data_IF_904371444915
#
_entry.id   IF_904371444915
#
_cell.length_a   1.000
_cell.length_b   1.000
_cell.length_c   1.000
_cell.angle_alpha   90.00
_cell.angle_beta   90.00
_cell.angle_gamma   90.00
#
_symmetry.space_group_name_H-M   'P 1'
#
loop_
_entity.id
_entity.type
_entity.pdbx_description
1 polymer ?
#
# COMPACT_ATOMS: atom_id res chain seq x y z
N UNK A 1 -21.88 -14.32 -12.35
CA UNK A 1 -20.98 -13.94 -12.64
C UNK A 1 -20.26 -13.54 -11.56
N UNK A 2 -18.62 -14.04 -11.01
CA UNK A 2 -17.69 -13.33 -10.21
C UNK A 2 -17.44 -12.02 -10.55
N UNK A 3 -17.21 -11.18 -9.94
CA UNK A 3 -16.23 -10.11 -9.93
C UNK A 3 -15.10 -10.19 -10.83
N UNK A 4 -14.36 -9.62 -11.56
CA UNK A 4 -13.00 -9.99 -11.92
C UNK A 4 -12.16 -9.38 -11.09
N UNK A 5 -11.35 -10.25 -10.36
CA UNK A 5 -10.40 -9.82 -9.11
C UNK A 5 -8.98 -9.17 -10.14
N UNK A 6 -8.87 -8.14 -8.73
CA UNK A 6 -7.93 -6.88 -9.02
C UNK A 6 -6.50 -7.80 -9.17
N UNK A 7 -5.01 -7.66 -10.16
CA UNK A 7 -4.36 -8.46 -10.17
C UNK A 7 -3.24 -7.42 -9.23
N UNK A 8 -2.78 -8.15 -8.11
CA UNK A 8 -1.73 -7.20 -7.25
C UNK A 8 -0.38 -7.55 -8.15
N UNK A 9 0.81 -7.05 -7.11
CA UNK A 9 2.09 -6.99 -7.48
C UNK A 9 2.36 -7.96 -6.19
N UNK A 10 3.76 -9.31 -6.92
CA UNK A 10 4.00 -10.20 -6.47
C UNK A 10 5.48 -10.34 -5.81
N UNK A 11 5.59 -9.02 -6.29
CA UNK A 11 7.01 -8.00 -5.03
C UNK A 11 6.55 -7.15 -4.22
N UNK A 12 7.30 -7.04 -3.49
CA UNK A 12 6.81 -5.99 -1.96
C UNK A 12 7.79 -5.37 -1.94
N UNK A 13 8.05 -3.91 -1.72
CA UNK A 13 9.31 -3.35 -1.14
C UNK A 13 10.13 -2.78 -1.74
N UNK A 14 9.78 -3.13 -2.88
CA UNK A 14 10.97 -2.96 -4.31
C UNK A 14 9.90 -1.86 -5.39
N UNK A 15 10.53 -0.45 -5.40
CA UNK A 15 10.41 0.18 -6.84
C UNK A 15 10.49 -0.83 -7.99
N UNK A 16 9.68 -0.67 -9.53
CA UNK A 16 9.64 -1.39 -10.63
C UNK A 16 10.88 -1.23 -11.01
N UNK A 17 11.66 -0.79 -10.61
CA UNK A 17 13.03 -0.19 -11.29
C UNK A 17 13.82 -1.22 -10.54
N UNK A 18 13.97 -0.82 -9.04
CA UNK A 18 14.78 -1.91 -8.42
C UNK A 18 14.92 -3.69 -8.55
N UNK A 19 13.20 -3.88 -8.73
CA UNK A 19 12.71 -5.31 -8.88
C UNK A 19 13.85 -5.59 -10.31
N UNK A 20 12.87 -4.81 -11.18
CA UNK A 20 14.02 -5.15 -12.88
C UNK A 20 15.81 -5.21 -12.96
N UNK A 21 16.50 -4.46 -11.78
CA UNK A 21 17.63 -4.48 -11.67
C UNK A 21 18.15 -5.75 -10.60
N UNK A 22 17.05 -5.89 -9.55
CA UNK A 22 17.53 -7.09 -8.83
C UNK A 22 17.38 -8.31 -9.73
N UNK A 23 16.52 -8.59 -10.63
CA UNK A 23 16.53 -9.84 -11.45
C UNK A 23 17.78 -9.34 -13.03
N UNK A 24 18.03 -8.47 -13.17
CA UNK A 24 19.65 -8.53 -13.78
C UNK A 24 20.52 -9.17 -13.05
N UNK A 25 20.35 -9.25 -11.57
CA UNK A 25 21.57 -9.32 -10.80
C UNK A 25 21.76 -10.51 -10.73
N UNK A 26 20.24 -11.16 -10.32
CA UNK A 26 19.75 -12.75 -10.06
C UNK A 26 20.57 -13.34 -11.33
N UNK A 27 19.96 -13.13 -12.57
CA UNK A 27 19.66 -13.86 -13.97
C UNK A 27 21.46 -13.56 -14.10
N UNK A 28 22.20 -12.64 -14.06
CA UNK A 28 24.19 -12.99 -13.69
C UNK A 28 24.42 -14.26 -13.49
N UNK A 29 23.83 -14.23 -11.80
CA UNK A 29 24.52 -14.92 -10.69
C UNK A 29 24.29 -16.57 -11.63
N UNK A 30 22.97 -16.50 -11.92
CA UNK A 30 22.28 -17.71 -12.36
C UNK A 30 23.12 -18.35 -13.56
N UNK A 31 23.44 -17.47 -14.25
CA UNK A 31 24.39 -17.61 -15.79
C UNK A 31 25.31 -17.90 -15.68
N UNK A 32 25.97 -17.50 -14.79
CA UNK A 32 27.66 -18.26 -13.87
C UNK A 32 27.14 -19.32 -13.85
N UNK A 33 26.70 -19.89 -12.98
CA UNK A 33 26.26 -21.67 -12.45
C UNK A 33 25.36 -22.13 -13.02
N UNK A 34 24.65 -22.13 -14.05
CA UNK A 34 23.42 -22.45 -15.17
C UNK A 34 23.66 -24.25 -14.69
N UNK A 35 25.10 -24.59 -14.75
CA UNK A 35 24.66 -26.17 -14.83
C UNK A 35 24.77 -27.10 -13.95
N UNK A 36 24.98 -25.99 -12.42
CA UNK A 36 24.20 -27.11 -10.98
C UNK A 36 22.93 -26.53 -11.32
N UNK A 37 22.24 -25.53 -11.57
CA UNK A 37 20.62 -25.11 -12.09
C UNK A 37 20.08 -26.32 -12.98
N UNK A 38 20.54 -26.83 -14.16
CA UNK A 38 20.21 -27.63 -14.76
C UNK A 38 20.05 -28.96 -14.34
N UNK A 39 20.69 -29.27 -13.42
CA UNK A 39 21.38 -30.71 -12.83
C UNK A 39 20.42 -30.68 -11.93
N UNK A 40 19.84 -29.53 -10.92
CA UNK A 40 18.93 -29.71 -9.95
C UNK A 40 17.49 -29.89 -10.70
N UNK A 41 17.02 -28.88 -11.60
CA UNK A 41 15.61 -28.66 -12.79
C UNK A 41 15.80 -28.51 -14.04
N UNK A 42 15.92 -29.37 -14.75
CA UNK A 42 15.82 -29.40 -16.48
C UNK A 42 14.85 -28.30 -17.02
N UNK A 43 14.21 -27.64 -16.03
CA UNK A 43 12.83 -26.27 -17.08
C UNK A 43 14.21 -25.05 -16.83
N UNK A 44 15.13 -25.37 -16.33
CA UNK A 44 16.81 -23.82 -16.36
C UNK A 44 17.50 -24.61 -17.54
N UNK A 45 17.24 -25.32 -18.45
CA UNK A 45 17.51 -25.39 -19.62
C UNK A 45 17.17 -24.00 -20.46
N UNK A 46 18.25 -24.05 -21.60
CA UNK A 46 17.87 -23.28 -22.73
C UNK A 46 16.41 -23.06 -23.34
N UNK A 47 15.75 -22.69 -22.90
CA UNK A 47 15.78 -21.13 -23.53
C UNK A 47 15.72 -20.41 -22.20
N UNK A 48 15.32 -20.73 -21.12
CA UNK A 48 15.14 -19.93 -19.27
C UNK A 48 16.19 -19.06 -19.41
N UNK A 49 17.08 -18.43 -19.46
CA UNK A 49 17.61 -17.53 -19.47
C UNK A 49 17.35 -16.18 -20.36
N UNK A 50 17.25 -16.66 -21.73
CA UNK A 50 16.92 -15.54 -22.60
C UNK A 50 15.19 -15.53 -22.61
N UNK A 51 14.34 -16.32 -22.18
CA UNK A 51 13.15 -15.94 -22.02
C UNK A 51 13.02 -15.01 -20.48
N UNK A 52 13.90 -15.15 -19.31
CA UNK A 52 13.96 -14.31 -18.37
C UNK A 52 14.14 -13.03 -19.08
N UNK A 53 15.40 -13.16 -19.98
CA UNK A 53 15.75 -11.77 -20.16
C UNK A 53 14.71 -10.87 -20.89
N UNK A 54 14.52 -11.29 -21.88
CA UNK A 54 12.94 -10.68 -22.65
C UNK A 54 12.05 -10.17 -21.93
N UNK A 55 12.06 -10.85 -20.50
CA UNK A 55 10.94 -10.29 -19.47
C UNK A 55 11.23 -9.26 -18.83
N UNK A 56 12.65 -9.02 -18.57
CA UNK A 56 13.37 -8.12 -17.72
C UNK A 56 12.86 -6.91 -18.92
N UNK A 57 13.34 -7.16 -20.12
CA UNK A 57 13.68 -5.93 -21.42
C UNK A 57 12.00 -5.32 -21.25
N UNK A 58 11.00 -6.31 -21.17
CA UNK A 58 9.82 -5.91 -21.61
C UNK A 58 9.26 -5.23 -20.19
N UNK A 59 9.73 -5.47 -19.23
CA UNK A 59 9.26 -4.67 -17.71
C UNK A 59 9.78 -3.51 -17.91
N UNK A 60 11.13 -3.60 -18.29
CA UNK A 60 11.62 -1.38 -17.91
C UNK A 60 11.20 -0.76 -19.31
N UNK A 61 10.55 -1.64 -20.74
CA UNK A 61 10.04 -0.96 -21.63
C UNK A 61 8.78 -0.02 -21.25
N UNK A 62 8.11 -0.28 -19.77
CA UNK A 62 7.00 0.06 -19.67
C UNK A 62 6.97 1.37 -19.11
N UNK A 63 5.68 2.12 -19.32
CA UNK A 63 6.08 3.58 -19.39
C UNK A 63 6.02 3.70 -17.45
N UNK A 64 5.86 4.53 -17.05
CA UNK A 64 5.70 4.65 -15.50
C UNK A 64 4.84 5.41 -15.18
N UNK A 65 4.51 5.35 -13.77
CA UNK A 65 3.20 5.89 -13.53
C UNK A 65 3.26 7.31 -13.87
N UNK A 66 4.10 7.76 -13.54
CA UNK A 66 4.95 9.50 -13.46
C UNK A 66 4.24 10.03 -15.36
N UNK A 67 5.13 9.04 -16.17
CA UNK A 67 4.61 9.12 -17.82
C UNK A 67 3.16 9.05 -18.08
N UNK A 68 2.35 8.13 -17.30
CA UNK A 68 1.15 8.22 -17.64
C UNK A 68 0.22 9.18 -17.03
N UNK A 69 0.78 9.92 -15.97
CA UNK A 69 0.15 10.86 -14.86
C UNK A 69 0.07 12.00 -15.83
N UNK A 70 1.95 12.48 -16.19
CA UNK A 70 1.61 13.48 -16.98
C UNK A 70 1.10 13.41 -18.93
N UNK A 71 0.62 12.47 -19.12
CA UNK A 71 0.31 12.26 -20.53
C UNK A 71 -1.29 12.77 -20.40
N UNK A 72 -1.04 12.27 -18.88
CA UNK A 72 -3.08 12.62 -19.22
C UNK A 72 -2.79 14.05 -18.88
N UNK A 73 -2.19 14.71 -17.80
CA UNK A 73 -2.08 16.51 -18.06
C UNK A 73 -1.72 17.07 -19.03
N UNK A 74 -0.81 16.73 -19.75
CA UNK A 74 -1.02 17.09 -20.99
C UNK A 74 -2.29 17.39 -22.06
N UNK A 75 -2.81 15.91 -21.77
CA UNK A 75 -4.39 15.75 -22.24
C UNK A 75 -5.19 17.23 -22.36
N UNK A 76 -5.10 17.06 -20.31
CA UNK A 76 -5.90 18.10 -19.77
C UNK A 76 -5.84 19.69 -19.89
N UNK A 77 -4.57 20.06 -20.01
CA UNK A 77 -4.29 21.23 -20.83
C UNK A 77 -4.47 21.72 -22.34
N UNK A 78 -4.43 20.17 -23.38
CA UNK A 78 -5.13 20.52 -24.72
C UNK A 78 -6.57 20.74 -24.48
N UNK A 79 -7.06 20.33 -23.42
CA UNK A 79 -8.89 20.61 -23.56
C UNK A 79 -9.19 21.83 -22.97
N UNK A 80 -7.92 22.45 -22.05
CA UNK A 80 -8.41 23.42 -21.59
C UNK A 80 -7.75 24.67 -22.35
N UNK A 81 -7.25 24.86 -22.95
CA UNK A 81 -6.32 25.38 -24.38
C UNK A 81 -7.34 25.33 -25.22
N UNK A 82 -8.54 24.84 -25.34
CA UNK A 82 -9.25 24.80 -26.48
C UNK A 82 -10.78 25.33 -26.07
N UNK A 83 -10.99 25.25 -24.30
CA UNK A 83 -12.08 25.72 -24.16
C UNK A 83 -12.09 27.54 -23.96
N UNK A 84 -10.50 27.70 -23.68
CA UNK A 84 -9.64 29.38 -23.70
C UNK A 84 -10.46 29.92 -25.11
N UNK A 85 -10.32 29.42 -26.30
CA UNK A 85 -10.49 29.82 -27.19
C UNK A 85 -11.47 29.44 -27.68
N UNK A 86 -12.18 29.10 -27.42
CA UNK A 86 -14.00 28.60 -27.29
C UNK A 86 -14.82 29.90 -26.34
N UNK A 87 -14.25 30.41 -25.18
CA UNK A 87 -14.83 31.34 -24.37
C UNK A 87 -14.48 32.66 -25.46
N UNK A 88 -13.25 32.81 -25.97
CA UNK A 88 -12.92 33.61 -26.48
C UNK A 88 -13.68 34.18 -27.37
N UNK A 89 -13.90 33.18 -28.29
CA UNK A 89 -14.68 33.35 -29.87
C UNK A 89 -16.10 33.74 -29.45
N UNK A 90 -16.84 33.54 -28.00
CA UNK A 90 -18.05 33.48 -28.04
C UNK A 90 -18.45 35.22 -27.70
N UNK A 91 -17.02 35.60 -26.83
CA UNK A 91 -16.98 36.88 -26.16
C UNK A 91 -16.81 37.83 -27.41
N UNK A 92 -15.76 37.51 -28.28
CA UNK A 92 -15.77 38.47 -29.30
C UNK A 92 -16.67 38.40 -30.67
N UNK A 93 -17.58 37.65 -30.44
CA UNK A 93 -18.72 37.26 -31.32
C UNK A 93 -19.76 38.33 -30.85
N UNK A 94 -20.01 38.66 -29.75
CA UNK A 94 -21.01 39.43 -28.82
C UNK A 94 -21.40 40.49 -29.78
N UNK A 95 -19.88 41.35 -29.75
CA UNK A 95 -20.03 42.96 -30.68
C UNK A 95 -20.29 42.44 -31.82
N UNK A 96 -20.71 41.51 -32.46
CA UNK A 96 -21.47 41.44 -33.93
C UNK A 96 -22.85 41.20 -33.86
N UNK A 97 -23.12 40.51 -32.80
CA UNK A 97 -24.38 39.75 -32.55
C UNK A 97 -25.30 40.87 -31.73
N UNK A 98 -24.79 41.55 -31.47
CA UNK A 98 -25.28 42.77 -30.61
C UNK A 98 -25.91 44.09 -31.78
N UNK A 99 -24.86 44.14 -32.16
CA UNK A 99 -24.53 45.15 -33.78
C UNK A 99 -25.91 44.54 -34.69
N UNK A 100 -26.13 43.38 -34.82
CA UNK A 100 -26.96 42.91 -35.37
C UNK A 100 -28.33 42.77 -35.23
N UNK A 101 -28.47 42.92 -34.03
CA UNK A 101 -29.55 42.31 -33.46
C UNK A 101 -30.16 43.19 -32.42
N UNK A 102 -29.85 44.44 -32.43
CA UNK A 102 -30.15 45.58 -31.19
C UNK A 102 -31.44 45.61 -30.38
N UNK A 103 -31.05 45.57 -29.44
CA UNK A 103 -32.77 44.94 -28.22
C UNK A 103 -33.44 43.44 -28.68
N UNK A 104 -32.51 42.65 -29.28
CA UNK A 104 -33.65 41.51 -29.54
C UNK A 104 -32.83 40.66 -29.00
N UNK A 105 -33.57 40.40 -27.70
CA UNK A 105 -32.76 39.86 -26.46
C UNK A 105 -33.41 38.19 -26.72
N UNK A 106 -34.14 37.75 -27.31
CA UNK A 106 -34.77 36.81 -28.20
C UNK A 106 -34.19 36.16 -28.89
N UNK A 107 -33.20 36.70 -29.93
CA UNK A 107 -32.36 36.32 -30.89
C UNK A 107 -30.98 35.85 -30.34
N UNK A 108 -30.54 37.49 -29.47
CA UNK A 108 -29.15 37.39 -28.57
C UNK A 108 -29.45 35.85 -27.58
N UNK A 109 -30.66 35.65 -26.83
CA UNK A 109 -30.78 33.86 -26.04
C UNK A 109 -30.24 33.21 -27.15
N UNK A 110 -30.80 32.55 -28.40
CA UNK A 110 -30.67 32.12 -29.68
C UNK A 110 -29.00 31.61 -29.32
N UNK A 111 -28.47 32.80 -29.40
CA UNK A 111 -27.14 32.37 -29.39
C UNK A 111 -26.45 31.97 -27.80
N UNK A 112 -27.12 31.66 -26.86
CA UNK A 112 -26.91 31.01 -25.77
C UNK A 112 -26.49 32.10 -24.80
N UNK A 113 -26.81 33.12 -24.84
CA UNK A 113 -25.93 34.45 -23.73
C UNK A 113 -27.01 34.20 -22.63
N UNK A 114 -28.02 33.68 -22.34
CA UNK A 114 -28.66 32.68 -21.01
C UNK A 114 -27.62 31.54 -20.64
N UNK A 115 -27.31 30.88 -21.77
CA UNK A 115 -26.83 29.58 -21.45
C UNK A 115 -24.64 29.26 -20.92
N UNK A 116 -24.21 30.42 -21.28
CA UNK A 116 -22.79 30.97 -21.51
C UNK A 116 -22.30 30.62 -20.04
N UNK A 117 -22.92 31.44 -19.34
CA UNK A 117 -22.02 31.35 -17.77
C UNK A 117 -22.27 29.82 -17.12
N UNK A 118 -23.01 28.99 -17.59
CA UNK A 118 -23.16 27.36 -17.24
C UNK A 118 -21.71 26.96 -17.85
N UNK A 119 -22.36 26.68 -19.22
CA UNK A 119 -21.13 26.29 -20.43
C UNK A 119 -19.59 26.70 -20.36
N UNK A 120 -19.10 28.46 -20.31
CA UNK A 120 -18.09 28.09 -19.82
C UNK A 120 -17.27 27.26 -18.49
N UNK A 121 -17.72 26.92 -18.05
CA UNK A 121 -17.07 26.22 -16.56
C UNK A 121 -17.31 24.33 -16.52
N UNK A 122 -17.55 24.15 -17.95
CA UNK A 122 -17.91 22.51 -18.20
C UNK A 122 -17.55 22.23 -19.44
N UNK A 123 -16.90 21.53 -19.70
CA UNK A 123 -15.98 20.90 -21.12
C UNK A 123 -17.28 20.30 -22.30
N UNK A 124 -17.92 19.81 -21.57
CA UNK A 124 -18.91 18.96 -21.94
C UNK A 124 -19.85 20.03 -22.41
N UNK A 125 -20.63 20.69 -21.65
CA UNK A 125 -21.25 21.90 -21.45
C UNK A 125 -20.81 22.79 -22.93
N UNK A 126 -19.56 23.57 -22.78
CA UNK A 126 -19.43 24.04 -23.91
C UNK A 126 -19.08 23.39 -25.54
N UNK A 127 -18.71 22.48 -25.49
CA UNK A 127 -18.78 21.19 -26.62
C UNK A 127 -20.69 21.51 -27.52
N UNK A 128 -21.90 21.02 -26.30
CA UNK A 128 -22.54 21.37 -27.14
C UNK A 128 -23.11 22.95 -27.34
N UNK A 129 -22.63 23.94 -26.21
CA UNK A 129 -22.70 25.21 -26.27
C UNK A 129 -22.24 25.65 -27.73
N UNK A 130 -21.17 25.50 -28.49
CA UNK A 130 -20.42 25.74 -29.38
C UNK A 130 -21.16 25.13 -30.68
N UNK A 131 -21.57 23.85 -30.55
CA UNK A 131 -22.96 23.33 -31.74
C UNK A 131 -23.68 24.19 -31.61
N UNK A 132 -24.41 24.52 -30.62
CA UNK A 132 -25.17 25.39 -31.07
C UNK A 132 -25.28 26.99 -31.43
N UNK A 133 -24.42 27.07 -31.22
CA UNK A 133 -23.52 28.48 -31.36
C UNK A 133 -23.21 28.97 -32.68
N UNK A 134 -22.99 27.82 -33.81
CA UNK A 134 -22.16 27.67 -35.21
C UNK A 134 -23.62 27.73 -35.73
N UNK A 135 -24.88 26.32 -35.16
CA UNK A 135 -25.96 26.50 -35.71
C UNK A 135 -26.85 27.65 -36.19
N UNK A 136 -26.85 28.35 -34.96
CA UNK A 136 -27.78 29.82 -34.46
C UNK A 136 -26.84 30.95 -35.41
N UNK A 137 -25.82 30.82 -35.58
CA UNK A 137 -24.64 31.67 -36.67
C UNK A 137 -24.97 31.64 -38.02
N UNK A 138 -25.20 29.88 -38.27
CA UNK A 138 -25.60 29.34 -39.59
C UNK A 138 -27.29 30.55 -39.98
N UNK A 139 -27.96 30.29 -39.48
CA UNK A 139 -29.21 30.72 -39.11
C UNK A 139 -29.35 31.78 -39.83
N UNK A 140 -28.57 33.06 -38.47
CA UNK A 140 -28.12 34.13 -39.19
C UNK A 140 -27.51 34.79 -39.68
N UNK A 141 -26.68 33.70 -40.62
CA UNK A 141 -25.61 34.24 -41.13
C UNK A 141 -25.86 35.62 -42.20
N UNK A 142 -26.92 35.66 -43.10
CA UNK A 142 -27.10 36.54 -44.41
C UNK A 142 -26.89 38.20 -43.46
N UNK A 143 -27.77 38.12 -42.45
CA UNK A 143 -27.83 39.43 -41.83
C UNK A 143 -25.84 39.63 -40.69
N UNK A 144 -25.56 38.84 -40.00
CA UNK A 144 -24.44 38.88 -39.72
C UNK A 144 -23.38 39.32 -40.67
N UNK A 145 -23.08 38.66 -42.02
CA UNK A 145 -22.02 39.44 -43.12
C UNK A 145 -22.41 40.84 -43.21
N UNK A 146 -23.42 41.23 -43.28
CA UNK A 146 -23.94 42.55 -43.14
C UNK A 146 -23.95 43.30 -42.48
N UNK A 147 -22.84 42.96 -41.26
CA UNK A 147 -22.66 43.87 -40.49
C UNK A 147 -21.01 43.39 -39.90
N UNK A 148 -20.21 42.86 -41.03
CA UNK A 148 -19.06 42.02 -41.10
C UNK A 148 -18.61 41.13 -39.73
N UNK A 149 -19.41 40.37 -40.10
CA UNK A 149 -19.14 39.14 -39.15
C UNK A 149 -18.85 38.31 -40.44
N UNK A 150 -17.64 38.26 -40.94
CA UNK A 150 -17.66 37.43 -42.28
C UNK A 150 -17.89 35.67 -41.98
N UNK A 151 -18.16 34.93 -43.23
CA UNK A 151 -18.09 33.48 -43.18
C UNK A 151 -16.71 32.72 -42.92
N UNK A 152 -15.48 33.09 -42.87
CA UNK A 152 -14.60 32.93 -41.69
C UNK A 152 -14.53 32.40 -40.51
N UNK A 153 -15.39 33.86 -40.20
CA UNK A 153 -15.69 33.84 -38.48
C UNK A 153 -16.78 33.07 -38.13
N UNK A 154 -17.93 32.46 -39.37
CA UNK A 154 -18.87 31.92 -38.79
C UNK A 154 -18.42 30.18 -38.75
N UNK A 155 -17.14 29.53 -39.96
CA UNK A 155 -16.21 28.64 -40.28
C UNK A 155 -15.61 28.05 -39.02
N UNK A 156 -15.26 29.21 -38.35
CA UNK A 156 -14.14 29.03 -36.80
C UNK A 156 -14.94 28.77 -35.72
N UNK A 157 -16.23 29.00 -35.89
CA UNK A 157 -16.58 28.52 -34.75
C UNK A 157 -16.89 26.92 -35.01
N UNK A 158 -17.34 26.56 -35.78
CA UNK A 158 -17.34 25.06 -36.06
C UNK A 158 -16.06 23.97 -36.14
N UNK A 159 -14.76 24.92 -36.42
CA UNK A 159 -13.62 24.45 -36.01
C UNK A 159 -13.71 24.33 -34.86
N UNK A 160 -13.47 25.26 -33.75
CA UNK A 160 -13.23 25.13 -32.66
C UNK A 160 -14.10 24.24 -31.83
N UNK A 161 -15.43 24.03 -32.18
CA UNK A 161 -16.13 22.98 -31.78
C UNK A 161 -15.71 21.44 -31.73
N UNK A 162 -15.11 21.31 -33.23
CA UNK A 162 -14.12 19.75 -33.42
C UNK A 162 -13.19 20.22 -32.70
N UNK A 163 -12.54 21.02 -32.07
CA UNK A 163 -10.79 20.79 -32.13
C UNK A 163 -11.03 20.43 -30.44
N UNK A 164 -12.40 21.35 -29.91
CA UNK A 164 -12.78 21.13 -28.44
C UNK A 164 -13.02 19.86 -28.10
N UNK A 165 -14.04 19.41 -29.42
CA UNK A 165 -14.64 17.61 -29.01
C UNK A 165 -13.85 16.44 -29.16
N UNK A 166 -12.72 16.77 -29.74
CA UNK A 166 -11.63 15.83 -30.31
C UNK A 166 -10.37 15.72 -29.28
N UNK A 167 -10.31 16.81 -28.70
CA UNK A 167 -9.49 17.00 -27.22
C UNK A 167 -9.83 16.44 -25.89
N UNK A 168 -11.25 16.40 -25.90
CA UNK A 168 -12.36 16.00 -24.82
C UNK A 168 -12.10 14.33 -25.07
N UNK A 169 -12.57 14.04 -26.28
CA UNK A 169 -12.75 12.62 -26.32
C UNK A 169 -11.43 11.89 -26.19
N UNK A 170 -9.90 12.62 -26.55
CA UNK A 170 -8.63 11.76 -26.65
C UNK A 170 -8.40 11.57 -25.12
N UNK A 171 -8.80 12.52 -24.23
CA UNK A 171 -8.66 12.65 -22.75
C UNK A 171 -9.61 11.69 -22.34
N UNK A 172 -10.94 11.66 -22.13
CA UNK A 172 -11.56 10.51 -21.69
C UNK A 172 -11.37 9.00 -22.33
N UNK A 173 -10.75 8.96 -23.29
CA UNK A 173 -10.22 8.02 -23.99
C UNK A 173 -9.42 7.08 -23.01
N UNK A 174 -8.18 8.56 -22.93
CA UNK A 174 -7.54 7.50 -21.88
C UNK A 174 -7.42 7.60 -20.53
N UNK A 175 -8.15 8.50 -19.79
CA UNK A 175 -9.30 8.28 -18.84
C UNK A 175 -9.51 6.16 -19.12
N UNK A 176 -10.33 6.17 -19.71
CA UNK A 176 -10.89 5.00 -19.75
C UNK A 176 -9.76 3.45 -19.58
N UNK A 177 -9.12 4.19 -20.68
CA UNK A 177 -7.81 3.07 -20.72
C UNK A 177 -6.70 3.39 -19.32
N UNK A 178 -6.29 3.74 -18.89
CA UNK A 178 -5.57 3.78 -17.84
C UNK A 178 -5.47 2.99 -16.67
N UNK A 179 -6.90 2.68 -16.48
CA UNK A 179 -6.73 0.88 -15.49
C UNK A 179 -6.46 -0.29 -16.25
N UNK A 180 -6.50 -0.31 -17.89
CA UNK A 180 -5.78 -1.33 -18.15
C UNK A 180 -4.36 -1.78 -18.39
N UNK A 181 -3.82 -0.28 -18.47
CA UNK A 181 -2.19 0.11 -18.55
C UNK A 181 -1.61 -0.11 -17.49
N UNK A 182 -2.38 0.16 -16.21
CA UNK A 182 -1.47 -0.20 -15.05
C UNK A 182 -2.17 -1.65 -14.90
N UNK A 183 -2.89 -2.39 -15.17
CA UNK A 183 -3.22 -3.89 -15.17
C UNK A 183 -1.83 -4.72 -15.75
N UNK A 184 -1.97 -4.24 -17.21
CA UNK A 184 -0.93 -4.89 -18.05
C UNK A 184 0.18 -4.63 -17.44
N UNK A 185 0.75 -3.38 -16.82
CA UNK A 185 2.17 -3.30 -16.17
C UNK A 185 2.15 -4.14 -15.00
N UNK A 186 1.32 -4.51 -14.46
CA UNK A 186 1.59 -5.16 -13.52
C UNK A 186 1.43 -7.42 -13.41
N UNK A 187 0.86 -7.07 -14.39
CA UNK A 187 0.68 -8.85 -15.43
C UNK A 187 2.64 -8.70 -15.82
N UNK A 188 3.53 -7.74 -16.84
CA UNK A 188 4.30 -7.84 -16.96
C UNK A 188 5.52 -7.73 -16.17
N UNK A 189 5.57 -6.79 -14.73
CA UNK A 189 6.16 -6.80 -13.85
C UNK A 189 6.21 -8.01 -12.81
N UNK A 190 4.91 -8.87 -12.98
CA UNK A 190 5.05 -10.01 -11.80
C UNK A 190 5.63 -10.92 -12.62
N UNK A 191 5.42 -11.17 -14.10
CA UNK A 191 5.74 -11.93 -14.75
C UNK A 191 7.46 -12.13 -14.93
N UNK A 192 8.27 -10.47 -14.62
CA UNK A 192 9.49 -11.03 -14.37
C UNK A 192 10.18 -11.88 -13.22
N UNK A 193 9.41 -10.85 -12.21
CA UNK A 193 9.78 -11.38 -10.73
C UNK A 193 9.16 -12.93 -10.76
N UNK A 194 8.50 -13.38 -11.09
CA UNK A 194 8.24 -14.60 -10.77
C UNK A 194 8.98 -15.92 -11.24
N UNK A 195 10.05 -15.05 -12.60
CA UNK A 195 11.16 -16.26 -12.65
C UNK A 195 12.39 -15.68 -11.78
N UNK A 196 12.68 -14.42 -11.25
CA UNK A 196 13.92 -14.16 -10.55
C UNK A 196 13.19 -15.16 -8.82
N UNK A 197 11.81 -15.22 -8.43
CA UNK A 197 11.42 -15.93 -7.25
C UNK A 197 11.71 -17.70 -7.36
N UNK A 198 11.10 -18.71 -8.79
CA UNK A 198 11.87 -19.61 -9.15
C UNK A 198 13.60 -20.15 -9.10
N UNK A 199 14.41 -19.04 -9.53
CA UNK A 199 15.86 -18.96 -9.55
C UNK A 199 16.41 -18.52 -7.80
N UNK A 200 15.31 -17.54 -7.57
CA UNK A 200 16.41 -17.65 -5.68
C UNK A 200 15.60 -18.73 -5.11
N UNK A 201 14.77 -19.36 -5.40
CA UNK A 201 14.06 -20.67 -4.35
C UNK A 201 15.40 -21.25 -4.90
N UNK A 202 15.57 -21.86 -5.53
CA UNK A 202 16.48 -23.15 -6.31
C UNK A 202 17.88 -23.04 -5.75
N UNK A 203 18.38 -21.37 -6.15
CA UNK A 203 19.69 -20.97 -5.78
C UNK A 203 20.03 -21.52 -4.22
N UNK A 204 19.42 -21.25 -3.54
CA UNK A 204 19.05 -21.30 -1.65
C UNK A 204 19.50 -22.87 -1.37
N UNK A 205 18.40 -23.55 -1.87
CA UNK A 205 18.82 -25.35 -2.12
C UNK A 205 20.09 -25.69 -2.70
N UNK A 206 20.53 -25.20 -3.76
CA UNK A 206 21.45 -25.57 -4.36
C UNK A 206 22.77 -25.28 -3.36
N UNK A 207 22.85 -24.03 -3.03
CA UNK A 207 23.94 -23.86 -2.30
C UNK A 207 24.07 -23.54 -0.72
N UNK A 208 22.87 -24.75 -0.61
CA UNK A 208 23.00 -24.47 1.08
C UNK A 208 24.29 -24.99 2.13
N UNK A 209 25.30 -25.37 1.63
CA UNK A 209 26.71 -25.97 2.14
C UNK A 209 27.95 -24.67 1.55
N UNK A 210 27.45 -23.73 0.95
CA UNK A 210 27.76 -22.47 0.22
C UNK A 210 27.21 -21.31 0.57
N UNK A 211 27.59 -20.72 1.61
CA UNK A 211 27.05 -19.19 2.37
C UNK A 211 27.31 -18.22 0.65
N UNK A 212 28.53 -18.37 0.67
CA UNK A 212 28.89 -16.92 -0.55
C UNK A 212 27.67 -16.74 -1.14
N UNK A 213 27.36 -18.51 -2.06
CA UNK A 213 26.56 -18.43 -3.23
C UNK A 213 25.35 -18.20 -3.05
N UNK A 214 24.76 -18.98 -1.43
CA UNK A 214 23.34 -18.89 -1.34
C UNK A 214 23.14 -17.34 -1.11
N UNK A 215 23.92 -16.45 -0.29
CA UNK A 215 23.73 -15.07 -0.45
C UNK A 215 23.33 -14.50 -1.21
N UNK A 216 23.80 -14.69 -2.52
CA UNK A 216 23.68 -14.12 -4.18
C UNK A 216 21.99 -14.62 -4.75
N UNK A 217 21.19 -15.07 -4.03
CA UNK A 217 19.96 -15.93 -3.77
C UNK A 217 19.51 -15.36 -3.08
N UNK A 218 19.42 -14.91 -2.37
CA UNK A 218 18.90 -14.10 -1.37
C UNK A 218 17.83 -12.95 -1.81
N UNK A 219 16.59 -12.88 -1.50
CA UNK A 219 15.74 -11.90 -1.82
C UNK A 219 16.01 -10.80 -1.15
N UNK A 220 15.82 -9.44 -1.82
CA UNK A 220 16.06 -8.44 -1.02
C UNK A 220 15.53 -8.19 0.51
N UNK A 221 15.76 -7.89 1.22
CA UNK A 221 15.34 -7.80 2.47
C UNK A 221 14.80 -6.27 2.41
N UNK A 222 13.67 -6.03 2.83
CA UNK A 222 13.13 -4.79 2.44
C UNK A 222 14.15 -3.47 3.17
N UNK A 223 14.90 -2.74 2.31
CA UNK A 223 16.12 -2.04 2.74
C UNK A 223 15.77 -1.16 1.91
N UNK A 224 14.59 -0.42 2.46
CA UNK A 224 14.83 1.22 1.66
C UNK A 224 13.65 0.99 1.10
N UNK A 225 12.35 2.18 1.56
CA UNK A 225 11.21 2.37 1.00
C UNK A 225 9.72 1.91 1.61
N UNK A 226 9.31 2.40 2.88
CA UNK A 226 8.14 2.03 3.03
C UNK A 226 6.84 0.89 2.44
N UNK A 227 7.46 -0.05 3.12
CA UNK A 227 7.02 -1.21 3.54
C UNK A 227 5.56 -1.13 4.25
N UNK A 228 4.74 -1.96 4.14
CA UNK A 228 3.21 -2.00 4.89
C UNK A 228 4.13 -3.03 5.91
N UNK A 229 3.99 -2.41 7.15
CA UNK A 229 4.88 -3.36 8.34
C UNK A 229 3.83 -4.54 8.75
N UNK A 230 5.35 -4.90 8.87
CA UNK A 230 4.93 -6.83 9.43
C UNK A 230 4.02 -6.57 10.36
N UNK A 231 2.57 -7.10 10.33
CA UNK A 231 1.73 -6.71 11.51
C UNK A 231 2.06 -7.29 12.77
N UNK A 232 2.44 -6.28 13.60
CA UNK A 232 3.16 -6.27 14.66
C UNK A 232 2.20 -7.31 15.40
N UNK A 233 2.93 -8.55 16.06
CA UNK A 233 2.32 -9.51 16.79
C UNK A 233 3.00 -10.00 18.05
N UNK A 234 2.23 -10.33 18.82
CA UNK A 234 2.44 -11.43 19.93
C UNK A 234 2.19 -12.90 19.83
N UNK A 235 3.43 -13.50 20.00
CA UNK A 235 2.92 -14.98 20.27
C UNK A 235 3.40 -15.86 21.27
N UNK A 236 2.34 -16.40 21.71
CA UNK A 236 2.07 -17.21 23.46
C UNK A 236 1.80 -18.72 22.63
N UNK A 237 3.12 -19.74 23.64
CA UNK A 237 2.87 -20.95 23.25
C UNK A 237 2.52 -21.13 24.75
N UNK A 238 1.34 -21.77 25.33
CA UNK A 238 0.69 -21.83 26.55
C UNK A 238 0.51 -23.12 26.57
N UNK A 239 1.06 -23.87 27.74
CA UNK A 239 0.74 -24.84 28.42
C UNK A 239 -0.73 -24.80 29.57
N UNK A 240 -1.60 -25.74 28.51
CA UNK A 240 -2.52 -25.77 29.52
C UNK A 240 -3.19 -27.28 30.02
N UNK A 241 -2.13 -27.97 29.90
CA UNK A 241 -2.10 -29.15 30.35
C UNK A 241 -2.72 -29.34 32.15
N UNK A 242 -2.23 -28.37 32.89
CA UNK A 242 -2.50 -28.45 34.45
C UNK A 242 -3.86 -27.65 35.04
N UNK A 243 -4.07 -26.46 34.02
CA UNK A 243 -5.52 -25.83 34.78
C UNK A 243 -6.41 -25.62 33.91
N UNK A 244 -6.82 -26.56 33.08
CA UNK A 244 -7.91 -26.66 32.50
C UNK A 244 -9.45 -26.40 33.00
N UNK A 245 -9.97 -25.16 32.51
CA UNK A 245 -10.89 -24.21 32.91
C UNK A 245 -10.94 -23.05 33.41
N UNK A 246 -10.03 -22.40 34.23
CA UNK A 246 -9.05 -21.11 34.32
C UNK A 246 -9.27 -20.48 33.03
N UNK A 247 -9.73 -18.75 33.11
CA UNK A 247 -9.75 -18.15 32.30
C UNK A 247 -8.51 -17.50 32.32
N UNK A 248 -7.97 -17.57 31.02
CA UNK A 248 -6.76 -16.81 30.39
C UNK A 248 -6.44 -15.35 30.42
N UNK A 249 -5.99 -14.35 30.69
CA UNK A 249 -5.93 -12.88 30.10
C UNK A 249 -4.63 -12.73 29.95
N UNK A 250 -4.80 -11.66 29.04
CA UNK A 250 -3.80 -10.74 28.29
C UNK A 250 -4.50 -9.37 28.54
N UNK A 251 -3.89 -8.52 29.10
CA UNK A 251 -3.99 -7.16 29.52
C UNK A 251 -3.13 -6.56 28.74
N UNK A 252 -3.56 -5.24 28.30
CA UNK A 252 -3.31 -4.40 27.28
C UNK A 252 -3.88 -2.68 27.97
N UNK A 253 -2.66 -2.05 28.11
CA UNK A 253 -3.10 -0.80 28.70
C UNK A 253 -1.95 0.13 27.69
N UNK A 254 -2.92 1.19 26.64
CA UNK A 254 -2.59 2.42 26.06
C UNK A 254 -2.11 3.25 26.94
N UNK A 255 -0.86 4.01 26.17
CA UNK A 255 -0.68 5.63 26.99
C UNK A 255 -1.83 6.57 26.91
N UNK A 256 -1.31 7.56 27.47
CA UNK A 256 -1.94 9.14 26.86
C UNK A 256 -2.21 9.24 25.33
N UNK A 257 -1.65 8.86 24.59
CA UNK A 257 -1.26 8.88 23.13
C UNK A 257 -1.77 8.28 22.37
N UNK A 258 -2.32 6.97 23.06
CA UNK A 258 -3.29 6.22 21.87
C UNK A 258 -4.40 7.10 21.25
N UNK A 259 -4.15 6.85 19.73
CA UNK A 259 -5.49 7.57 19.20
C UNK A 259 -6.54 6.17 18.81
N UNK A 260 -6.63 5.56 19.35
CA UNK A 260 -7.84 4.51 19.16
C UNK A 260 -7.73 3.55 18.20
N UNK A 261 -6.67 1.93 18.09
CA UNK A 261 -7.06 1.52 16.78
C UNK A 261 -7.04 0.09 17.31
N UNK A 262 -7.34 -1.32 16.59
CA UNK A 262 -7.86 -2.36 16.69
C UNK A 262 -6.62 -3.11 16.96
N UNK A 263 -6.84 -3.95 18.44
CA UNK A 263 -5.96 -5.30 18.50
C UNK A 263 -6.80 -6.69 18.21
N UNK A 264 -6.30 -7.55 17.81
CA UNK A 264 -7.17 -8.93 17.69
C UNK A 264 -6.21 -10.17 18.21
N UNK A 265 -6.72 -11.05 19.61
CA UNK A 265 -6.53 -11.91 19.69
C UNK A 265 -7.03 -13.11 19.08
N UNK A 266 -6.13 -13.99 18.77
CA UNK A 266 -6.41 -15.37 18.22
C UNK A 266 -6.28 -16.47 18.86
N UNK A 267 -6.96 -17.32 19.66
CA UNK A 267 -6.61 -18.44 20.60
C UNK A 267 -6.93 -19.60 20.08
N UNK A 268 -7.82 -19.57 19.27
CA UNK A 268 -8.27 -21.44 18.81
C UNK A 268 -8.54 -21.28 17.49
N UNK A 269 -8.96 -21.94 16.71
CA UNK A 269 -9.07 -22.13 15.06
C UNK A 269 -10.68 -21.44 15.70
N UNK A 270 -10.80 -20.32 14.84
CA UNK A 270 -12.58 -19.83 14.91
C UNK A 270 -12.78 -18.97 15.96
N UNK A 271 -12.03 -18.85 17.13
CA UNK A 271 -12.04 -18.40 18.38
C UNK A 271 -11.04 -16.68 18.31
N UNK A 272 -12.15 -15.62 18.29
CA UNK A 272 -10.89 -14.95 18.11
C UNK A 272 -11.96 -13.78 19.13
N UNK A 273 -11.22 -12.69 19.96
CA UNK A 273 -11.69 -11.65 20.06
C UNK A 273 -11.35 -9.91 19.90
N UNK A 274 -11.73 -9.17 19.22
CA UNK A 274 -11.45 -7.94 18.99
C UNK A 274 -11.69 -6.94 19.65
N UNK A 275 -10.61 -5.59 20.35
CA UNK A 275 -10.40 -4.76 20.61
C UNK A 275 -10.08 -3.44 20.29
N UNK A 276 -10.65 -2.03 20.62
CA UNK A 276 -9.95 -1.17 20.16
C UNK A 276 -9.36 -0.01 21.18
N UNK A 277 -8.01 0.39 20.74
CA UNK A 277 -7.13 0.79 22.62
C UNK A 277 -7.27 2.40 22.57
N UNK A 278 -8.03 2.71 23.02
CA UNK A 278 -8.05 4.08 23.66
C UNK A 278 -6.86 4.52 24.48
N UNK A 279 -6.81 6.43 24.19
CA UNK A 279 -5.99 6.65 25.28
C UNK A 279 -6.23 6.77 26.67
N UNK A 280 -5.19 6.00 27.29
CA UNK A 280 -4.86 5.36 28.79
C UNK A 280 -5.98 4.28 29.06
N UNK A 281 -6.53 3.98 27.99
CA UNK A 281 -7.56 2.88 28.17
C UNK A 281 -6.96 1.17 28.45
N UNK A 282 -7.36 0.80 28.89
CA UNK A 282 -6.83 -0.90 29.24
C UNK A 282 -7.92 -1.77 28.69
N UNK A 283 -7.44 -2.82 27.78
CA UNK A 283 -7.91 -3.83 26.63
C UNK A 283 -7.49 -5.14 28.18
N UNK A 284 -8.62 -6.07 28.24
CA UNK A 284 -8.24 -7.18 28.89
C UNK A 284 -9.52 -8.47 27.71
N UNK A 285 -8.14 -9.36 27.03
CA UNK A 285 -9.08 -10.66 26.43
C UNK A 285 -8.87 -11.89 27.55
N UNK A 286 -9.58 -12.23 27.05
CA UNK A 286 -9.69 -13.30 28.56
C UNK A 286 -10.54 -14.61 27.36
N UNK A 287 -9.91 -15.94 27.90
CA UNK A 287 -10.68 -17.05 27.17
C UNK A 287 -10.22 -18.33 28.29
N UNK A 288 -11.24 -19.25 27.99
CA UNK A 288 -10.94 -20.47 28.65
C UNK A 288 -11.55 -21.55 27.72
N UNK A 289 -10.19 -22.46 27.49
CA UNK A 289 -10.25 -23.52 27.19
C UNK A 289 -10.62 -24.75 27.62
N UNK A 290 -11.48 -25.46 26.71
CA UNK A 290 -12.59 -26.18 27.12
C UNK A 290 -11.52 -27.82 26.81
N UNK A 291 -10.30 -27.91 26.63
CA UNK A 291 -9.66 -28.63 26.31
C UNK A 291 -8.16 -28.63 26.92
N UNK A 292 -7.55 -29.48 27.51
CA UNK A 292 -6.14 -29.38 28.03
C UNK A 292 -5.17 -29.73 26.96
N UNK A 293 -4.05 -28.98 26.60
CA UNK A 293 -2.80 -29.46 25.98
C UNK A 293 -2.35 -28.12 25.80
N UNK A 294 -1.42 -28.14 24.84
CA UNK A 294 -0.57 -27.06 24.27
C UNK A 294 -1.21 -25.86 23.27
N UNK A 295 -0.94 -24.86 23.89
CA UNK A 295 -2.82 -23.69 22.61
C UNK A 295 -1.52 -22.22 22.56
N UNK A 296 -1.57 -22.30 21.69
CA UNK A 296 -1.03 -20.88 20.44
C UNK A 296 -1.91 -20.00 20.55
N UNK A 297 -1.53 -18.57 20.97
CA UNK A 297 -2.26 -17.52 21.41
C UNK A 297 -1.45 -16.39 20.05
N UNK A 298 -1.90 -15.91 19.21
CA UNK A 298 -1.93 -14.69 18.23
C UNK A 298 -2.38 -13.45 18.82
N UNK A 299 -1.68 -12.32 19.00
CA UNK A 299 -2.67 -11.41 19.22
C UNK A 299 -1.89 -10.66 18.43
N UNK A 300 -2.27 -10.04 17.24
CA UNK A 300 -1.86 -9.43 16.03
C UNK A 300 -2.90 -7.43 16.21
N UNK A 301 -1.81 -6.74 15.54
CA UNK A 301 -2.61 -5.46 15.19
C UNK A 301 -3.55 -5.19 13.98
N UNK A 302 -5.02 -4.89 14.57
CA UNK A 302 -5.85 -4.54 12.67
C UNK A 302 -5.83 -3.67 12.47
N UNK A 303 -5.24 -2.13 13.53
CA UNK A 303 -4.57 -1.10 13.23
C UNK A 303 -2.82 -0.75 13.08
N UNK A 304 -2.58 -1.01 11.81
CA UNK A 304 -1.12 -0.98 11.90
C UNK A 304 -0.55 -0.03 13.02
N UNK A 305 0.81 -0.08 13.60
CA UNK A 305 1.26 0.44 14.42
C UNK A 305 0.58 0.86 16.03
N UNK A 306 -0.51 0.45 16.05
CA UNK A 306 -0.97 0.25 17.28
C UNK A 306 -0.21 -0.19 18.67
N UNK A 307 0.51 -1.24 18.36
CA UNK A 307 1.64 -1.01 19.71
C UNK A 307 2.45 -0.69 20.25
N UNK A 308 3.15 0.21 19.31
CA UNK A 308 3.48 1.43 19.67
C UNK A 308 3.18 2.47 20.12
N UNK A 309 1.73 2.20 21.14
CA UNK A 309 1.26 2.98 21.60
C UNK A 309 0.98 2.64 22.82
N UNK A 310 1.53 0.95 23.15
CA UNK A 310 0.88 0.08 24.27
C UNK A 310 2.15 0.80 25.60
N UNK A 311 1.53 1.10 26.87
CA UNK A 311 2.16 1.72 27.86
C UNK A 311 2.73 0.38 29.07
N UNK A 312 1.22 -0.73 29.27
CA UNK A 312 1.51 -1.75 29.84
C UNK A 312 1.34 -3.38 28.79
N UNK A 313 2.16 -4.78 28.79
CA UNK A 313 1.22 -5.60 28.64
C UNK A 313 1.76 -6.81 30.02
N UNK A 314 0.43 -7.39 30.51
CA UNK A 314 0.08 -7.91 31.44
C UNK A 314 -0.36 -9.51 30.82
N UNK A 315 0.08 -10.72 30.98
CA UNK A 315 -0.23 -11.85 30.90
C UNK A 315 -0.14 -13.01 32.61
N UNK A 316 -0.53 -12.47 33.48
CA UNK A 316 -0.80 -13.23 34.26
C UNK A 316 -0.83 -14.84 34.39
N UNK A 317 -0.71 -15.82 35.14
CA UNK A 317 -0.63 -16.90 34.89
C UNK A 317 -1.35 -17.61 33.87
N UNK A 318 -0.31 -16.94 32.56
CA UNK A 318 -0.83 -18.19 31.66
C UNK A 318 -0.34 -19.38 31.23
N UNK A 319 0.60 -19.39 32.02
CA UNK A 319 1.12 -21.02 31.89
C UNK A 319 1.79 -21.07 30.71
N UNK A 320 2.61 -19.49 30.26
CA UNK A 320 3.57 -19.37 28.82
C UNK A 320 4.69 -20.27 29.16
N UNK A 321 4.60 -20.87 27.82
CA UNK A 321 6.26 -21.96 27.90
C UNK A 321 7.11 -20.83 26.68
N UNK A 322 6.24 -19.99 25.99
CA UNK A 322 7.61 -19.07 24.58
C UNK A 322 5.98 -18.04 24.90
N UNK A 323 6.81 -16.91 24.87
CA UNK A 323 6.33 -15.56 24.37
C UNK A 323 7.54 -14.73 23.33
N UNK A 324 7.04 -14.34 22.24
CA UNK A 324 7.36 -13.74 21.04
C UNK A 324 6.47 -12.26 20.91
N UNK A 325 7.63 -10.99 20.86
CA UNK A 325 7.72 -10.07 20.51
C UNK A 325 7.83 -9.17 18.88
N UNK A 326 6.75 -9.25 18.40
CA UNK A 326 7.12 -8.09 17.08
C UNK A 326 6.22 -6.95 16.79
N UNK A 327 7.36 -6.03 16.38
CA UNK A 327 6.65 -5.10 16.33
C UNK A 327 7.11 -3.72 17.15
N UNK A 328 6.48 -2.53 16.93
CA UNK A 328 6.84 -1.74 17.55
C UNK A 328 6.59 -1.60 18.96
N UNK A 329 7.11 -1.52 20.51
CA UNK A 329 6.58 -1.62 21.77
C UNK A 329 7.69 -0.26 22.45
N UNK A 330 7.52 0.88 21.72
CA UNK A 330 8.69 1.82 22.39
C UNK A 330 7.66 2.73 22.93
N UNK A 331 6.67 2.59 23.29
CA UNK A 331 5.87 3.10 24.62
C UNK A 331 6.11 2.08 25.61
N UNK A 332 6.18 0.98 26.06
CA UNK A 332 5.84 0.16 26.58
C UNK A 332 6.83 0.02 27.90
N UNK A 333 6.44 0.31 28.93
CA UNK A 333 7.43 0.72 30.15
C UNK A 333 6.89 -0.42 31.50
N UNK A 334 6.06 -1.35 31.00
CA UNK A 334 5.66 -2.22 31.86
C UNK A 334 5.32 -3.33 31.13
N UNK A 335 6.24 -4.64 31.94
CA UNK A 335 6.15 -5.87 31.13
C UNK A 335 5.75 -7.09 32.19
N UNK A 336 4.65 -7.32 32.41
CA UNK A 336 4.41 -8.31 33.83
C UNK A 336 3.56 -9.67 33.32
N UNK A 337 4.94 -10.43 33.29
CA UNK A 337 4.48 -11.79 33.00
C UNK A 337 4.73 -13.00 33.90
N UNK A 338 4.05 -12.34 35.22
CA UNK A 338 3.80 -12.98 36.68
C UNK A 338 3.68 -14.65 36.16
N UNK A 339 4.07 -15.11 36.72
CA UNK A 339 3.38 -16.87 36.84
C UNK A 339 3.04 -17.72 36.02
N UNK A 340 4.29 -17.55 35.16
CA UNK A 340 4.31 -18.34 33.52
C UNK A 340 5.67 -19.41 34.20
N UNK A 341 5.94 -20.06 32.68
CA UNK A 341 6.48 -21.37 33.01
C UNK A 341 7.72 -21.69 31.66
N UNK A 342 8.31 -20.40 31.85
CA UNK A 342 9.06 -19.84 30.30
C UNK A 342 10.53 -20.57 30.84
N UNK A 343 11.05 -21.61 30.25
CA UNK A 343 12.67 -22.25 29.86
C UNK A 343 13.62 -20.81 29.85
N UNK A 344 14.74 -21.32 30.47
CA UNK A 344 15.69 -19.95 30.33
C UNK A 344 16.32 -19.76 28.86
N UNK A 345 15.83 -20.75 28.21
CA UNK A 345 16.40 -20.34 26.54
C UNK A 345 15.51 -19.28 25.85
N UNK A 346 13.77 -19.32 26.21
CA UNK A 346 13.11 -18.45 25.89
C UNK A 346 12.94 -17.33 26.67
N UNK A 347 13.55 -17.37 27.63
CA UNK A 347 13.45 -16.27 28.49
C UNK A 347 14.51 -15.56 28.38
N UNK A 348 15.40 -15.85 27.46
CA UNK A 348 16.62 -15.05 26.78
C UNK A 348 16.39 -14.47 25.99
N UNK A 349 15.70 -15.16 25.12
CA UNK A 349 15.25 -14.78 23.83
C UNK A 349 13.68 -13.45 24.02
N UNK A 350 12.84 -13.70 24.96
CA UNK A 350 12.15 -12.81 25.19
C UNK A 350 12.75 -11.54 26.06
N UNK A 351 13.53 -11.73 26.50
CA UNK A 351 14.68 -10.56 27.23
C UNK A 351 15.44 -10.00 26.05
N UNK A 352 15.92 -10.48 25.28
CA UNK A 352 16.77 -9.80 23.72
C UNK A 352 15.41 -8.64 23.11
N UNK A 353 14.12 -9.62 22.83
CA UNK A 353 13.07 -8.91 22.22
C UNK A 353 12.73 -7.19 23.03
N UNK A 354 12.63 -7.96 24.20
CA UNK A 354 12.30 -6.46 25.19
C UNK A 354 13.09 -5.13 25.18
N UNK A 355 14.69 -5.97 25.16
CA UNK A 355 15.66 -4.96 25.08
C UNK A 355 15.61 -4.09 24.00
N UNK A 356 15.12 -4.89 22.62
CA UNK A 356 15.30 -4.45 21.59
C UNK A 356 13.98 -3.04 21.28
N UNK A 357 13.35 -3.19 22.20
CA UNK A 357 12.33 -2.12 21.91
C UNK A 357 12.27 -1.46 23.11
N UNK A 358 12.42 -1.91 24.42
CA UNK A 358 11.97 -0.78 25.58
C UNK A 358 12.66 0.43 25.47
N UNK A 359 12.06 0.95 26.29
CA UNK A 359 12.01 2.35 26.82
C UNK A 359 13.27 2.77 27.97
N UNK A 360 13.95 3.93 28.04
CA UNK A 360 14.65 3.99 29.54
C UNK A 360 13.41 4.33 30.42
N UNK A 361 13.98 3.34 32.15
CA UNK A 361 13.05 3.03 33.02
C UNK A 361 11.72 2.68 32.95
N UNK A 362 11.58 1.28 33.73
CA UNK A 362 10.46 0.49 33.05
C UNK A 362 10.34 -0.68 34.09
N UNK A 363 9.40 -1.36 34.58
CA UNK A 363 9.24 -2.42 35.29
C UNK A 363 9.09 -3.79 34.50
N UNK A 364 9.95 -4.77 34.62
CA UNK A 364 9.61 -6.26 33.66
C UNK A 364 9.44 -7.49 35.11
N UNK A 365 8.81 -7.62 35.23
CA UNK A 365 7.88 -8.40 36.41
C UNK A 365 7.66 -10.10 35.80
N UNK A 366 9.31 -10.76 36.08
CA UNK A 366 9.14 -12.58 35.59
C UNK A 366 9.16 -13.39 37.02
N UNK A 367 8.48 -13.06 38.26
CA UNK A 367 8.29 -13.74 39.24
C UNK A 367 7.58 -14.42 39.36
N UNK A 368 7.08 -16.04 40.26
CA UNK A 368 5.98 -16.96 40.13
C UNK A 368 6.49 -18.05 39.17
N UNK A 369 5.43 -18.83 39.11
CA UNK A 369 5.28 -20.19 38.61
C UNK A 369 6.74 -21.08 38.59
N UNK A 370 7.13 -21.43 37.43
CA UNK A 370 8.71 -22.16 37.40
C UNK A 370 9.74 -21.30 36.26
N UNK A 371 9.23 -20.51 36.20
CA UNK A 371 10.62 -19.39 35.34
C UNK A 371 11.98 -19.30 36.43
N UNK A 372 13.11 -19.84 35.60
CA UNK A 372 14.19 -19.73 36.53
C UNK A 372 14.74 -18.41 36.51
N UNK A 373 15.81 -18.27 37.30
CA UNK A 373 16.84 -17.10 37.32
C UNK A 373 17.28 -16.72 36.57
N UNK A 374 17.00 -15.88 35.52
CA UNK A 374 18.23 -15.80 34.08
C UNK A 374 19.71 -15.49 34.70
N UNK A 375 20.59 -15.79 34.23
CA UNK A 375 22.26 -15.28 34.90
C UNK A 375 22.14 -13.89 34.96
N UNK A 376 22.59 -13.09 36.02
CA UNK A 376 23.35 -12.11 35.98
C UNK A 376 23.93 -11.42 34.82
N UNK A 377 24.57 -12.33 34.76
CA UNK A 377 25.56 -12.16 33.71
C UNK A 377 25.27 -11.56 32.02
N UNK A 378 24.18 -12.34 32.06
CA UNK A 378 23.05 -12.35 30.74
C UNK A 378 22.85 -10.51 29.81
N UNK A 379 23.87 -10.50 28.67
CA UNK A 379 24.03 -8.96 28.18
C UNK A 379 22.54 -8.29 27.90
N UNK A 380 21.26 -8.66 27.24
CA UNK A 380 20.20 -8.06 27.45
C UNK A 380 19.72 -7.78 28.92
N UNK A 381 19.84 -8.83 29.92
CA UNK A 381 19.22 -8.05 31.12
C UNK A 381 20.22 -6.58 31.96
N UNK A 382 21.50 -7.11 31.70
CA UNK A 382 22.69 -6.17 32.03
C UNK A 382 22.23 -4.69 31.31
N UNK A 383 21.91 -4.74 29.79
CA UNK A 383 21.47 -3.68 28.99
C UNK A 383 19.76 -3.19 29.50
N UNK A 384 18.94 -3.93 29.83
CA UNK A 384 18.10 -3.09 30.16
C UNK A 384 18.10 -2.42 31.94
N UNK A 385 18.85 -3.81 32.71
CA UNK A 385 19.24 -3.09 34.08
C UNK A 385 20.03 -1.54 33.46
N UNK A 386 21.03 -1.47 33.06
CA UNK A 386 21.31 -0.20 32.54
C UNK A 386 20.76 0.97 32.04
N UNK A 387 19.20 1.04 31.46
CA UNK A 387 18.61 2.01 31.12
C UNK A 387 17.57 2.10 32.48
N UNK A 388 17.72 1.61 33.08
CA UNK A 388 17.21 1.92 34.57
C UNK A 388 16.00 0.97 34.71
N UNK A 389 16.01 -0.24 33.63
CA UNK A 389 14.96 -0.99 34.43
C UNK A 389 14.85 -1.81 35.35
N UNK A 390 13.80 -1.74 36.31
CA UNK A 390 13.41 -2.38 37.65
C UNK A 390 12.84 -3.94 37.09
N UNK A 391 14.17 -5.13 36.98
CA UNK A 391 13.65 -6.52 36.46
C UNK A 391 13.39 -7.02 38.02
N UNK A 392 12.17 -7.80 38.35
CA UNK A 392 11.72 -8.81 39.29
C UNK A 392 11.98 -10.50 38.88
N UNK A 393 12.36 -11.37 39.54
CA UNK A 393 12.46 -12.24 39.10
C UNK A 393 12.28 -13.16 40.25
N UNK A 394 12.09 -14.51 40.04
CA UNK A 394 12.01 -15.25 41.28
C UNK A 394 13.27 -15.79 41.96
#
# INVERSE_FOLDING_TARGET
>A
MANPQEILRNYHNLSDVEMTQFSHTVRSAFTVDKALFTTFDPDFNDPFSANWLTKIEAAEALPSDEAVQDELTQLSNAVEEKMELCRHKFQSSKFFIEKTFPANFAVQNEFGYDDYEDARRSQVKMIGFMSNFFRVANKYKVKLIAKNYTQPMINEIGALHDQLHDANNAQEAFKSVRPVITQDRIIILNACWDETLKVCSAGKIIFYNNMAKHDQFLLPDSAGGGGTPAVASIGIVSDQSTISGMPLEIIISGNLSASGGGILATWESGVSNSANLSAGGTIVFQHVYAAAGIKNIDVTEVTAGVFGFIASLQMPNVNATVITLSGDFSSATTFNFYGNKIPLSNLHELLTQINLYGTSGGLLNLSGGTMPVPDPAFAPLIALRSRGWMVTTN
#
